data_IF_624388763549
#
_entry.id   IF_624388763549
#
_cell.length_a   1.000
_cell.length_b   1.000
_cell.length_c   1.000
_cell.angle_alpha   90.00
_cell.angle_beta   90.00
_cell.angle_gamma   90.00
#
_symmetry.space_group_name_H-M   'P 1'
#
loop_
_entity.id
_entity.type
_entity.pdbx_description
1 polymer ?
#
# COMPACT_ATOMS: atom_id res chain seq x y z
N UNK A 1 32.67 -7.85 -0.06
CA UNK A 1 31.66 -8.61 0.66
C UNK A 1 30.61 -9.46 -0.23
N UNK A 2 30.55 -11.01 0.13
CA UNK A 2 29.84 -11.86 -0.58
C UNK A 2 28.57 -12.16 -0.01
N UNK A 3 27.47 -12.06 0.14
CA UNK A 3 26.07 -11.85 0.86
C UNK A 3 26.09 -13.38 1.20
N UNK A 4 25.52 -13.88 2.35
CA UNK A 4 25.03 -15.46 2.53
C UNK A 4 24.13 -15.47 2.27
N UNK A 5 23.14 -16.84 2.16
CA UNK A 5 22.00 -17.02 1.56
C UNK A 5 20.97 -16.72 2.29
N UNK A 6 20.97 -16.38 3.19
CA UNK A 6 19.80 -15.37 3.70
C UNK A 6 19.63 -13.81 3.15
N UNK A 7 20.74 -13.38 3.28
CA UNK A 7 20.62 -12.14 3.09
C UNK A 7 20.24 -12.13 1.58
N UNK A 8 20.78 -12.77 0.43
CA UNK A 8 20.32 -13.05 -0.78
C UNK A 8 18.76 -13.17 -1.07
N UNK A 9 18.41 -13.99 0.22
CA UNK A 9 17.14 -14.12 -0.22
C UNK A 9 15.98 -12.83 0.54
N UNK A 10 16.71 -12.42 1.40
CA UNK A 10 15.96 -10.98 1.85
C UNK A 10 15.91 -10.11 0.67
N UNK A 11 17.17 -9.53 0.21
CA UNK A 11 17.09 -8.88 -0.73
C UNK A 11 16.44 -8.56 -1.94
N UNK A 12 16.21 -10.18 -2.38
CA UNK A 12 15.46 -10.89 -3.51
C UNK A 12 14.15 -10.26 -2.91
N UNK A 13 13.22 -10.79 -1.83
CA UNK A 13 12.22 -10.37 -1.25
C UNK A 13 11.99 -8.97 -1.16
N UNK A 14 12.70 -8.22 -0.46
CA UNK A 14 12.59 -7.16 -0.82
C UNK A 14 12.19 -6.34 -1.63
N UNK A 15 13.60 -6.42 -3.12
CA UNK A 15 13.25 -5.79 -4.52
C UNK A 15 12.12 -6.25 -4.95
N UNK A 16 11.91 -7.39 -5.21
CA UNK A 16 10.86 -7.98 -6.05
C UNK A 16 9.46 -7.73 -5.28
N UNK A 17 8.94 -7.59 -3.95
CA UNK A 17 8.13 -7.22 -3.45
C UNK A 17 7.39 -6.01 -3.40
N UNK A 18 8.88 -5.09 -3.64
CA UNK A 18 8.60 -3.61 -3.10
C UNK A 18 7.96 -3.66 -5.04
N UNK A 19 8.49 -3.78 -6.41
CA UNK A 19 8.34 -3.87 -7.65
C UNK A 19 7.13 -4.35 -7.97
N UNK A 20 6.29 -5.60 -7.66
CA UNK A 20 5.22 -6.19 -7.64
C UNK A 20 4.20 -5.36 -6.89
N UNK A 21 4.60 -4.53 -5.82
CA UNK A 21 3.71 -3.58 -4.63
C UNK A 21 3.63 -1.80 -5.68
N UNK A 22 4.39 -1.67 -6.64
CA UNK A 22 4.33 -0.63 -7.32
C UNK A 22 3.72 -0.95 -8.85
N UNK A 23 3.35 -1.98 -9.38
CA UNK A 23 2.95 -2.00 -10.18
C UNK A 23 0.85 -2.16 -9.55
N UNK A 24 0.88 -3.10 -8.65
CA UNK A 24 -0.36 -3.44 -7.58
C UNK A 24 -0.97 -1.49 -7.59
N UNK A 25 -0.14 -0.36 -7.44
CA UNK A 25 -0.49 0.94 -7.49
C UNK A 25 -1.00 1.47 -8.67
N UNK A 26 -0.15 1.13 -9.77
CA UNK A 26 -0.20 1.69 -10.93
C UNK A 26 -2.02 1.80 -11.41
N UNK A 27 -1.79 0.04 -11.20
CA UNK A 27 -3.57 -0.63 -11.55
C UNK A 27 -4.43 -0.47 -11.22
N UNK A 28 -4.14 -0.43 -9.30
CA UNK A 28 -5.17 0.17 -8.44
C UNK A 28 -5.57 1.61 -8.49
N UNK A 29 -4.64 2.79 -9.36
CA UNK A 29 -4.99 4.10 -9.81
C UNK A 29 -5.79 3.96 -11.22
N UNK A 30 -5.31 3.19 -11.79
CA UNK A 30 -6.05 2.98 -13.36
C UNK A 30 -7.87 2.74 -13.04
N UNK A 31 -7.69 1.63 -12.10
CA UNK A 31 -9.21 1.17 -11.52
C UNK A 31 -10.18 2.22 -11.25
N UNK A 32 -9.10 3.14 -10.06
CA UNK A 32 -10.03 3.94 -9.17
C UNK A 32 -10.36 4.92 -10.17
N UNK A 33 -9.40 5.34 -11.10
CA UNK A 33 -10.17 6.48 -11.99
C UNK A 33 -11.45 6.27 -12.43
N UNK A 34 -11.35 5.21 -13.30
CA UNK A 34 -12.47 4.54 -13.53
C UNK A 34 -13.91 4.04 -12.86
N UNK A 35 -13.68 3.49 -11.41
CA UNK A 35 -14.55 3.84 -10.71
C UNK A 35 -15.55 5.00 -10.18
N UNK A 36 -14.29 5.97 -9.85
CA UNK A 36 -14.99 7.60 -9.72
C UNK A 36 -15.64 7.46 -10.73
N UNK A 37 -15.73 7.48 -12.31
CA UNK A 37 -16.17 8.07 -13.18
C UNK A 37 -17.90 6.98 -13.30
N UNK A 38 -17.44 5.45 -13.08
CA UNK A 38 -18.88 4.71 -13.26
C UNK A 38 -19.89 5.39 -12.15
N UNK A 39 -19.20 5.74 -10.33
CA UNK A 39 -20.32 6.18 -9.38
C UNK A 39 -20.70 7.20 -9.55
N UNK A 40 -20.07 8.37 -10.62
CA UNK A 40 -20.61 9.61 -11.35
C UNK A 40 -21.55 9.39 -12.36
N UNK A 41 -21.82 8.69 -12.76
CA UNK A 41 -22.62 7.97 -13.75
C UNK A 41 -23.47 7.29 -13.79
N UNK A 42 -23.70 6.87 -12.11
CA UNK A 42 -24.36 5.86 -11.95
C UNK A 42 -24.38 4.73 -12.49
N UNK A 43 -23.33 3.81 -13.50
CA UNK A 43 -23.16 2.80 -13.76
C UNK A 43 -22.82 1.65 -12.99
N UNK A 44 -23.88 1.30 -12.04
CA UNK A 44 -23.79 0.19 -11.22
C UNK A 44 -23.00 -1.01 -11.34
N UNK A 45 -23.06 -1.57 -12.41
CA UNK A 45 -22.77 -2.54 -13.51
C UNK A 45 -21.10 -2.55 -13.42
N UNK A 46 -20.61 -1.27 -14.02
CA UNK A 46 -19.24 -1.46 -14.10
C UNK A 46 -18.38 -0.95 -12.74
N UNK A 47 -19.23 -0.20 -11.84
CA UNK A 47 -18.78 -0.08 -10.01
C UNK A 47 -18.73 -1.21 -9.30
N UNK A 48 -19.53 -1.88 -9.89
CA UNK A 48 -19.08 -3.58 -9.29
C UNK A 48 -18.30 -3.99 -9.34
N UNK A 49 -17.78 -4.35 -10.85
CA UNK A 49 -17.17 -5.05 -11.28
C UNK A 49 -15.47 -4.48 -10.71
N UNK A 50 -15.34 -3.28 -10.66
CA UNK A 50 -14.16 -2.75 -10.24
C UNK A 50 -14.32 -2.50 -8.80
N UNK A 51 -15.51 -2.67 -8.42
CA UNK A 51 -14.99 -2.70 -6.64
C UNK A 51 -14.39 -4.59 -5.90
N UNK A 52 -14.92 -5.39 -7.08
CA UNK A 52 -14.47 -6.49 -7.06
C UNK A 52 -12.78 -6.72 -7.20
N UNK A 53 -12.64 -6.14 -8.34
CA UNK A 53 -11.25 -6.19 -8.89
C UNK A 53 -10.25 -5.60 -8.00
N UNK A 54 -11.07 -4.34 -7.32
CA UNK A 54 -9.73 -3.64 -6.52
C UNK A 54 -9.82 -4.49 -5.10
N UNK A 55 -10.72 -4.99 -4.52
CA UNK A 55 -11.48 -6.47 -3.18
C UNK A 55 -9.29 -7.55 -3.56
N UNK A 56 -9.70 -7.49 -5.32
CA UNK A 56 -8.55 -8.81 -5.26
C UNK A 56 -7.46 -8.07 -5.01
N UNK A 57 -7.06 -6.70 -5.54
CA UNK A 57 -5.94 -6.65 -5.57
C UNK A 57 -5.39 -5.80 -4.45
N UNK A 58 -6.47 -5.24 -3.48
CA UNK A 58 -5.58 -5.39 -2.01
C UNK A 58 -5.25 -6.42 -0.99
N UNK A 59 -5.73 -7.45 -1.82
CA UNK A 59 -5.41 -8.98 -1.52
C UNK A 59 -4.04 -9.05 -1.49
N UNK A 60 -4.07 -8.85 -3.07
CA UNK A 60 -2.54 -9.34 -3.45
C UNK A 60 -1.36 -8.21 -2.79
N UNK A 61 -1.79 -6.81 -3.14
CA UNK A 61 -1.00 -6.12 -2.45
C UNK A 61 -0.36 -6.90 -0.84
N UNK A 62 -1.43 -6.66 0.12
CA UNK A 62 -1.24 -7.73 1.48
C UNK A 62 -0.38 -8.79 1.17
N UNK A 63 -0.45 -9.65 0.21
CA UNK A 63 0.19 -11.04 0.29
C UNK A 63 1.88 -10.40 -0.10
N UNK A 64 1.77 -9.49 -1.08
CA UNK A 64 2.84 -8.60 -1.78
C UNK A 64 3.89 -7.68 -0.49
N UNK A 65 3.49 -7.53 0.58
CA UNK A 65 4.22 -6.83 1.49
C UNK A 65 4.20 -7.80 2.47
N UNK A 66 3.72 -8.98 2.44
CA UNK A 66 4.34 -10.22 3.50
C UNK A 66 5.31 -10.70 2.76
N UNK A 67 5.45 -11.03 1.49
CA UNK A 67 6.42 -12.11 0.98
C UNK A 67 7.98 -10.78 0.97
N UNK A 68 7.55 -9.56 0.86
CA UNK A 68 8.67 -8.25 0.80
C UNK A 68 9.14 -8.40 2.31
N UNK A 69 8.92 -8.61 3.12
CA UNK A 69 8.71 -9.18 4.62
C UNK A 69 9.35 -10.26 5.54
N UNK A 70 9.15 -11.10 3.97
CA UNK A 70 8.82 -12.84 4.95
C UNK A 70 10.56 -13.16 4.71
N UNK A 71 11.51 -11.97 6.17
CA UNK A 71 12.96 -12.50 6.26
C UNK A 71 12.84 -11.96 7.94
N UNK A 72 14.34 -12.70 8.29
CA UNK A 72 14.49 -12.37 9.85
C UNK A 72 14.90 -11.01 10.33
N UNK A 73 14.75 -9.95 10.94
CA UNK A 73 15.02 -8.63 11.50
C UNK A 73 16.69 -8.31 11.56
N UNK A 74 16.99 -9.19 11.72
CA UNK A 74 18.93 -9.17 11.74
C UNK A 74 19.63 -8.87 10.31
N UNK A 75 18.40 -9.54 8.95
CA UNK A 75 18.78 -9.20 7.85
C UNK A 75 18.44 -7.44 7.13
N UNK A 76 17.61 -7.35 8.10
CA UNK A 76 16.64 -5.92 7.84
C UNK A 76 17.83 -4.75 8.15
N UNK A 77 18.04 -4.76 9.51
CA UNK A 77 18.94 -4.17 10.82
C UNK A 77 20.53 -3.99 9.56
N UNK A 78 20.59 -5.21 9.10
CA UNK A 78 22.24 -5.32 8.96
C UNK A 78 22.62 -5.37 7.47
N UNK A 79 21.55 -5.31 6.47
CA UNK A 79 21.51 -4.87 5.03
C UNK A 79 20.92 -3.96 4.68
N UNK A 80 19.83 -3.79 4.73
CA UNK A 80 18.67 -3.55 3.98
C UNK A 80 18.59 -2.29 4.41
N UNK A 81 18.39 -1.69 5.72
CA UNK A 81 17.83 -0.40 6.37
C UNK A 81 19.13 0.40 5.82
N UNK A 82 20.87 0.31 5.86
CA UNK A 82 21.75 0.97 5.80
C UNK A 82 21.78 1.04 4.04
N UNK A 83 21.42 0.62 3.28
CA UNK A 83 21.16 -0.01 1.88
C UNK A 83 20.18 1.49 1.60
N UNK A 84 19.41 2.21 2.78
CA UNK A 84 18.52 2.91 2.54
C UNK A 84 18.87 4.25 2.95
N UNK A 85 20.16 4.48 3.63
CA UNK A 85 20.88 5.39 4.51
C UNK A 85 21.77 6.33 3.12
N UNK A 86 22.57 6.95 3.58
CA UNK A 86 23.93 7.73 2.91
C UNK A 86 24.95 7.29 3.23
N UNK A 87 25.72 6.63 2.06
CA UNK A 87 25.40 7.43 0.80
C UNK A 87 25.00 7.46 -0.13
N UNK A 88 24.27 5.69 0.11
CA UNK A 88 23.81 5.39 -1.31
C UNK A 88 22.34 5.67 -1.49
N UNK A 89 21.25 6.72 -0.43
CA UNK A 89 20.25 7.32 -1.40
C UNK A 89 20.50 8.43 -0.43
N UNK A 90 19.58 9.95 -0.57
CA UNK A 90 19.40 10.95 -0.32
C UNK A 90 18.88 10.99 1.32
N UNK A 91 19.38 11.60 2.35
CA UNK A 91 19.26 11.56 3.57
C UNK A 91 17.39 11.35 3.54
N UNK A 92 16.77 10.91 5.02
CA UNK A 92 15.63 11.01 5.25
C UNK A 92 14.89 10.50 3.95
N UNK A 93 15.37 9.37 3.13
CA UNK A 93 14.69 8.59 2.35
C UNK A 93 13.51 7.66 3.32
N UNK A 94 12.28 8.05 2.65
CA UNK A 94 10.91 7.39 3.46
C UNK A 94 9.98 6.91 2.51
N UNK A 95 8.66 5.68 2.75
CA UNK A 95 8.26 5.23 2.19
C UNK A 95 6.93 6.19 1.52
N UNK A 96 6.93 7.39 2.67
CA UNK A 96 5.96 8.50 2.52
C UNK A 96 6.28 9.47 0.69
N UNK A 97 7.19 9.22 0.32
CA UNK A 97 7.11 10.26 -0.93
C UNK A 97 7.10 8.71 -2.03
N UNK A 98 6.29 8.21 -1.96
CA UNK A 98 5.51 7.71 -2.95
C UNK A 98 4.21 7.92 -3.70
N UNK A 99 4.81 8.18 -4.93
CA UNK A 99 3.22 9.58 -5.38
C UNK A 99 1.87 8.80 -5.63
N UNK A 100 2.65 7.45 -6.33
CA UNK A 100 1.69 6.66 -6.76
C UNK A 100 0.65 6.15 -5.52
N UNK A 101 1.19 5.93 -4.37
CA UNK A 101 0.80 5.62 -3.41
C UNK A 101 -0.77 6.76 -2.60
N UNK A 102 0.19 7.95 -2.46
CA UNK A 102 -0.44 8.93 -2.32
C UNK A 102 -2.13 9.13 -3.21
N UNK A 103 -1.57 9.43 -4.67
CA UNK A 103 -2.72 9.31 -5.50
C UNK A 103 -4.00 8.23 -5.09
N UNK A 104 -2.72 7.39 -4.98
CA UNK A 104 -4.18 5.65 -4.40
C UNK A 104 -5.21 6.43 -3.14
N UNK A 105 -4.54 7.00 -2.34
CA UNK A 105 -5.39 7.18 -1.50
C UNK A 105 -6.06 8.56 -1.29
N UNK A 106 -5.67 9.40 -2.27
CA UNK A 106 -7.18 10.37 -2.59
C UNK A 106 -7.99 9.53 -3.63
N UNK A 107 -7.81 8.98 -4.50
CA UNK A 107 -8.59 8.18 -5.34
C UNK A 107 -9.61 7.25 -4.26
N UNK A 108 -9.18 7.02 -3.21
CA UNK A 108 -9.90 6.11 -2.44
C UNK A 108 -10.96 7.10 -2.17
N UNK A 109 -10.45 8.29 -1.31
CA UNK A 109 -11.25 9.04 -0.46
C UNK A 109 -12.85 9.65 -1.69
N UNK A 110 -12.04 10.39 -2.65
CA UNK A 110 -12.84 10.48 -4.04
C UNK A 110 -14.02 9.73 -4.68
N UNK A 111 -13.72 8.46 -4.43
CA UNK A 111 -14.69 8.03 -4.38
C UNK A 111 -15.87 6.76 -3.41
N UNK A 112 -15.42 6.53 -2.18
CA UNK A 112 -15.90 6.99 -0.92
C UNK A 112 -16.91 7.34 -0.20
N UNK A 113 -17.15 8.86 -0.92
CA UNK A 113 -17.86 9.64 -0.45
C UNK A 113 -19.27 9.59 -1.00
N UNK A 114 -18.87 9.44 -2.27
CA UNK A 114 -20.19 9.49 -3.43
C UNK A 114 -20.91 7.93 -3.32
N UNK A 115 -20.26 6.86 -3.46
CA UNK A 115 -20.68 5.84 -2.67
C UNK A 115 -21.22 5.73 -1.66
N UNK A 116 -20.87 5.67 -0.88
CA UNK A 116 -21.59 6.44 0.79
C UNK A 116 -22.96 6.85 0.88
N UNK A 117 -22.88 8.31 -0.15
CA UNK A 117 -23.97 9.26 -0.72
C UNK A 117 -25.21 8.11 -1.15
N UNK A 118 -24.68 7.47 -2.34
CA UNK A 118 -25.69 6.47 -3.03
C UNK A 118 -26.10 5.13 -2.48
N UNK A 119 -25.32 5.13 -1.41
CA UNK A 119 -25.98 3.81 -1.01
C UNK A 119 -26.72 4.21 0.52
N UNK A 120 -26.75 5.32 0.98
CA UNK A 120 -27.61 6.43 1.74
C UNK A 120 -28.65 6.86 1.22
N UNK A 121 -28.93 7.21 -0.24
CA UNK A 121 -30.23 7.52 -0.29
C UNK A 121 -30.80 6.43 -1.26
N UNK A 122 -30.17 5.23 -1.21
CA UNK A 122 -30.60 4.13 -1.91
C UNK A 122 -30.35 3.92 -3.27
N UNK A 123 -29.65 4.61 -3.92
CA UNK A 123 -29.66 4.82 -5.64
C UNK A 123 -28.59 3.53 -5.79
N UNK A 124 -27.46 3.51 -5.27
CA UNK A 124 -26.74 2.17 -5.30
C UNK A 124 -27.34 0.70 -5.05
N UNK A 125 -27.33 -0.08 -5.89
CA UNK A 125 -27.77 -1.36 -5.68
C UNK A 125 -27.16 -2.18 -4.35
N UNK A 126 -27.97 -3.32 -4.20
CA UNK A 126 -27.17 -4.04 -2.56
C UNK A 126 -26.46 -4.36 -3.00
N UNK A 127 -25.95 -4.85 -4.07
CA UNK A 127 -24.64 -5.76 -4.94
C UNK A 127 -23.29 -4.96 -4.55
N UNK A 128 -23.62 -3.50 -5.56
CA UNK A 128 -23.04 -2.58 -5.21
C UNK A 128 -22.45 -2.30 -3.58
N UNK A 129 -23.37 -2.12 -2.71
CA UNK A 129 -22.75 -2.04 -1.43
C UNK A 129 -22.01 -2.94 -0.57
N UNK A 130 -22.61 -3.96 -0.68
CA UNK A 130 -21.71 -5.51 -0.43
C UNK A 130 -20.37 -5.38 -1.12
N UNK A 131 -20.18 -5.14 -2.34
CA UNK A 131 -18.68 -4.93 -2.91
C UNK A 131 -18.02 -3.98 -2.42
N UNK A 132 -18.72 -2.75 -2.22
CA UNK A 132 -17.78 -1.45 -1.12
C UNK A 132 -17.25 -2.09 0.07
N UNK A 133 -18.66 -2.77 0.45
CA UNK A 133 -18.26 -3.34 2.02
C UNK A 133 -16.89 -4.20 2.16
N UNK A 134 -16.70 -5.01 1.07
CA UNK A 134 -15.48 -6.02 1.09
C UNK A 134 -14.34 -5.23 0.48
N UNK A 135 -13.86 -4.22 -0.24
CA UNK A 135 -13.36 -3.67 -0.54
C UNK A 135 -12.35 -2.51 0.51
N UNK A 136 -13.37 -1.95 1.30
CA UNK A 136 -12.70 -1.17 2.69
C UNK A 136 -12.20 -2.16 3.85
N UNK A 137 -12.99 -3.34 3.89
CA UNK A 137 -12.60 -4.69 4.73
C UNK A 137 -11.02 -4.67 4.30
N UNK A 138 -10.86 -5.40 2.87
CA UNK A 138 -9.36 -5.60 2.40
C UNK A 138 -8.96 -4.23 2.47
N UNK A 139 -9.03 -3.51 2.43
CA UNK A 139 -7.96 -2.04 2.84
C UNK A 139 -7.72 -1.64 4.12
N UNK A 140 -9.06 -1.91 5.05
CA UNK A 140 -8.54 -2.03 6.55
C UNK A 140 -7.60 -3.09 7.06
N UNK A 141 -7.56 -4.55 6.69
CA UNK A 141 -6.95 -5.60 6.63
C UNK A 141 -5.65 -5.36 6.01
N UNK A 142 -5.35 -4.54 4.72
CA UNK A 142 -3.93 -3.97 4.13
C UNK A 142 -3.06 -3.03 5.32
N UNK A 143 -3.86 -2.17 5.68
CA UNK A 143 -3.33 -1.03 6.57
C UNK A 143 -2.96 -1.73 7.96
N UNK A 144 -3.81 -2.76 9.00
CA UNK A 144 -3.59 -3.09 10.09
C UNK A 144 -1.73 -4.31 9.39
N UNK A 145 -1.70 -4.94 8.65
CA UNK A 145 -0.72 -6.01 7.79
C UNK A 145 0.47 -5.50 7.88
N UNK A 146 0.52 -3.88 7.11
CA UNK A 146 1.06 -3.10 7.02
C UNK A 146 1.95 -2.54 8.64
N UNK A 147 1.23 -2.22 9.06
CA UNK A 147 1.64 -2.10 10.75
C UNK A 147 2.34 -2.74 11.18
N UNK A 148 1.54 -4.22 11.59
CA UNK A 148 2.65 -4.94 12.24
C UNK A 148 3.91 -5.59 10.97
N UNK A 149 4.19 -5.25 9.85
CA UNK A 149 5.45 -5.39 9.10
C UNK A 149 6.61 -3.73 10.04
N UNK A 150 5.90 -3.05 9.62
CA UNK A 150 6.45 -1.86 10.42
C UNK A 150 7.09 -1.84 12.20
N UNK A 151 6.33 -2.68 12.50
CA UNK A 151 6.54 -2.89 14.29
C UNK A 151 7.66 -3.94 14.20
N UNK A 152 7.93 -4.98 13.10
CA UNK A 152 8.56 -6.45 12.89
C UNK A 152 9.82 -5.88 12.74
N UNK A 153 10.09 -4.48 11.69
CA UNK A 153 11.33 -4.22 11.48
C UNK A 153 11.95 -2.69 12.01
N UNK A 154 10.68 -1.81 12.81
CA UNK A 154 11.52 -0.09 13.39
C UNK A 154 10.05 -0.43 14.29
N UNK A 155 10.60 -1.02 15.54
CA UNK A 155 9.47 -0.74 16.66
C UNK A 155 9.24 0.69 17.34
N UNK A 156 7.99 1.08 17.61
CA UNK A 156 7.88 2.56 17.30
C UNK A 156 7.52 3.37 16.18
N UNK A 157 8.55 2.71 15.37
CA UNK A 157 7.70 3.27 13.47
C UNK A 157 8.77 4.58 13.42
N UNK A 158 9.71 4.75 14.03
CA UNK A 158 11.30 6.04 13.82
C UNK A 158 11.59 5.67 12.14
N UNK A 159 11.10 6.47 11.28
CA UNK A 159 11.63 6.79 9.97
C UNK A 159 12.76 6.90 9.80
N UNK A 160 13.22 6.78 8.98
CA UNK A 160 14.88 7.58 8.47
C UNK A 160 14.37 8.90 8.48
N UNK A 161 13.35 9.88 8.61
CA UNK A 161 12.64 10.66 7.65
C UNK A 161 12.82 11.79 9.44
N UNK A 162 12.15 10.61 10.28
CA UNK A 162 11.99 11.33 11.62
C UNK A 162 13.23 11.53 12.32
N UNK A 163 14.33 10.64 12.00
CA UNK A 163 15.93 10.68 12.03
C UNK A 163 16.37 11.34 11.95
N UNK A 164 16.31 11.76 10.51
CA UNK A 164 16.98 12.65 9.78
C UNK A 164 16.98 14.48 10.73
N UNK A 165 15.42 14.44 11.13
CA UNK A 165 15.28 16.03 11.95
C UNK A 165 15.39 15.99 13.16
N UNK A 166 15.55 14.66 13.89
CA UNK A 166 15.67 15.27 15.52
C UNK A 166 17.29 15.39 15.30
N UNK A 167 18.20 14.56 14.36
CA UNK A 167 19.63 14.90 13.94
C UNK A 167 20.36 15.65 13.87
N UNK A 168 19.46 16.56 13.31
CA UNK A 168 19.39 18.10 12.94
C UNK A 168 18.26 19.42 13.29
N UNK A 169 18.72 19.31 14.37
CA UNK A 169 18.02 21.09 15.18
C UNK A 169 17.88 21.93 13.41
N UNK A 170 17.20 22.92 13.82
CA UNK A 170 16.51 24.07 12.68
C UNK A 170 17.62 25.20 13.06
#
# INVERSE_FOLDING_TARGET
>A
MTLDEEQKTAVRRWKLGHHVFHLHLTVMNTHLVTLRKAVDEEDWVTARRLLEVLTRLYRAATACMQYASDFPRESYDGLLRPSMEPPWVSPGFSGKFNTDHERMLELVKEVRGPLKKAARTGAAPADVRDAAQRLWQEQSRNRAQHKLICEKFVPGGQSLLQEYFVTRPQ
#
